data_IF_429286042556
#
_entry.id   IF_429286042556
#
_cell.length_a   1.000
_cell.length_b   1.000
_cell.length_c   1.000
_cell.angle_alpha   90.00
_cell.angle_beta   90.00
_cell.angle_gamma   90.00
#
_symmetry.space_group_name_H-M   'P 1'
#
loop_
_entity.id
_entity.type
_entity.pdbx_description
1 polymer ?
#
# COMPACT_ATOMS: atom_id res chain seq x y z
N UNK A 1 2.14 19.83 8.32
CA UNK A 1 3.06 18.95 8.39
C UNK A 1 2.90 17.75 8.67
N UNK A 2 1.80 17.76 9.57
CA UNK A 2 1.24 16.58 9.99
C UNK A 2 0.21 15.36 8.87
N UNK A 3 -0.59 15.93 8.06
CA UNK A 3 -1.19 15.72 7.35
C UNK A 3 -1.06 14.46 6.16
N UNK A 4 0.61 15.08 5.89
CA UNK A 4 1.26 14.27 4.73
C UNK A 4 1.87 12.93 5.43
N UNK A 5 2.16 12.85 6.53
CA UNK A 5 2.74 12.25 7.88
C UNK A 5 1.44 10.80 7.71
N UNK A 6 0.53 11.23 7.98
CA UNK A 6 -1.04 10.42 8.16
C UNK A 6 -1.76 9.91 7.02
N UNK A 7 -1.01 10.58 5.88
CA UNK A 7 -1.16 9.60 4.59
C UNK A 7 -0.69 8.74 4.14
N UNK A 8 0.98 9.20 4.46
CA UNK A 8 2.09 7.94 4.22
C UNK A 8 1.25 6.34 5.01
N UNK A 9 1.26 6.66 6.22
CA UNK A 9 0.66 5.85 7.41
C UNK A 9 -0.32 5.11 6.90
N UNK A 10 -1.42 5.93 6.15
CA UNK A 10 -2.44 5.37 5.99
C UNK A 10 -2.12 4.21 4.25
N UNK A 11 -1.36 4.48 3.42
CA UNK A 11 -0.95 3.89 2.29
C UNK A 11 -0.67 2.51 2.25
N UNK A 12 -0.38 1.99 3.14
CA UNK A 12 -1.00 0.52 3.52
C UNK A 12 -2.28 -0.50 3.72
N UNK A 13 -3.04 0.49 4.26
CA UNK A 13 -4.68 0.33 4.79
C UNK A 13 -5.26 0.14 3.34
N UNK A 14 -4.87 0.99 1.85
CA UNK A 14 -5.20 0.74 0.73
C UNK A 14 -5.06 -0.98 0.09
N UNK A 15 -4.21 -1.23 0.25
CA UNK A 15 -4.16 -2.80 -0.12
C UNK A 15 -4.90 -3.67 0.68
N UNK A 16 -4.88 -3.63 1.87
CA UNK A 16 -5.90 -4.19 3.32
C UNK A 16 -7.10 -4.00 2.56
N UNK A 17 -8.10 -2.46 2.59
CA UNK A 17 -9.32 -2.66 2.62
C UNK A 17 -9.81 -3.06 0.95
N UNK A 18 -8.74 -3.13 0.01
CA UNK A 18 -8.92 -4.03 -1.31
C UNK A 18 -9.08 -5.79 -1.34
N UNK A 19 -8.45 -6.21 0.02
CA UNK A 19 -8.25 -7.49 -0.11
C UNK A 19 -9.69 -7.71 0.64
N UNK A 20 -9.66 -7.33 1.78
CA UNK A 20 -10.83 -7.28 2.55
C UNK A 20 -12.20 -7.33 1.97
N UNK A 21 -12.20 -6.32 0.72
CA UNK A 21 -13.13 -5.78 -0.48
C UNK A 21 -13.43 -6.96 -1.28
N UNK A 22 -12.63 -7.90 -1.56
CA UNK A 22 -12.63 -8.84 -2.38
C UNK A 22 -14.16 -9.84 -2.56
N UNK A 23 -14.57 -10.05 -1.53
CA UNK A 23 -16.04 -11.12 -1.55
C UNK A 23 -17.07 -10.01 -2.01
N UNK A 24 -16.85 -8.37 -1.74
CA UNK A 24 -18.05 -8.10 -1.80
C UNK A 24 -17.86 -7.26 -3.65
N UNK A 25 -16.71 -7.79 -4.43
CA UNK A 25 -16.42 -7.48 -5.27
C UNK A 25 -17.00 -8.32 -6.53
N UNK A 26 -18.12 -7.91 -7.52
CA UNK A 26 -18.86 -8.74 -8.11
C UNK A 26 -18.03 -9.22 -9.60
N UNK A 27 -17.09 -8.65 -10.40
CA UNK A 27 -16.19 -8.92 -11.24
C UNK A 27 -15.22 -9.81 -10.55
N UNK A 28 -14.59 -10.41 -9.26
CA UNK A 28 -14.02 -11.16 -8.59
C UNK A 28 -14.59 -12.70 -8.98
N UNK A 29 -16.15 -12.80 -8.67
CA UNK A 29 -16.59 -13.80 -8.28
C UNK A 29 -17.18 -14.42 -10.08
N UNK A 30 -16.94 -13.18 -10.86
CA UNK A 30 -17.22 -14.11 -12.57
C UNK A 30 -16.30 -14.82 -12.67
N UNK A 31 -16.48 -15.60 -13.61
CA UNK A 31 -15.84 -16.88 -14.72
C UNK A 31 -15.20 -15.56 -15.79
N UNK A 32 -14.67 -14.36 -15.50
CA UNK A 32 -14.35 -13.80 -15.88
C UNK A 32 -12.72 -13.97 -15.96
N UNK A 33 -11.90 -14.51 -16.97
CA UNK A 33 -10.65 -14.66 -16.91
C UNK A 33 -9.71 -13.44 -17.52
N UNK A 34 -9.12 -13.06 -16.72
CA UNK A 34 -7.78 -12.18 -17.15
C UNK A 34 -6.90 -12.91 -17.26
N UNK A 35 -6.05 -12.15 -18.79
CA UNK A 35 -4.68 -13.29 -18.75
C UNK A 35 -4.97 -14.88 -18.98
N UNK A 36 -6.12 -14.98 -19.02
CA UNK A 36 -6.37 -16.65 -18.88
C UNK A 36 -6.34 -17.22 -17.56
N UNK A 37 -6.23 -16.18 -16.25
CA UNK A 37 -6.60 -16.82 -15.19
C UNK A 37 -7.79 -16.28 -14.73
N UNK A 38 -7.91 -16.76 -13.63
CA UNK A 38 -9.28 -16.47 -12.96
C UNK A 38 -8.69 -15.01 -12.17
N UNK A 39 -9.76 -14.08 -12.42
CA UNK A 39 -9.62 -12.59 -12.05
C UNK A 39 -9.50 -12.38 -10.36
N UNK A 40 -10.02 -13.31 -9.74
CA UNK A 40 -9.75 -13.78 -8.25
C UNK A 40 -8.42 -13.74 -8.08
N UNK A 41 -7.60 -14.65 -8.76
CA UNK A 41 -6.34 -14.66 -8.51
C UNK A 41 -5.54 -13.59 -9.03
N UNK A 42 -5.85 -12.96 -10.02
CA UNK A 42 -5.04 -11.57 -10.42
C UNK A 42 -4.99 -10.22 -9.61
N UNK A 43 -6.73 -10.36 -9.24
CA UNK A 43 -6.95 -9.09 -8.59
C UNK A 43 -6.08 -9.35 -6.66
N UNK A 44 -6.56 -10.25 -6.32
CA UNK A 44 -5.41 -10.70 -4.93
C UNK A 44 -4.07 -10.76 -5.19
N UNK A 45 -3.45 -11.29 -6.34
CA UNK A 45 -2.10 -11.15 -6.37
C UNK A 45 -1.43 -9.55 -6.51
N UNK A 46 -1.91 -9.05 -7.16
CA UNK A 46 -1.90 -7.58 -7.85
C UNK A 46 -2.12 -6.83 -6.29
N UNK A 47 -3.03 -7.02 -5.43
CA UNK A 47 -2.50 -6.23 -4.60
C UNK A 47 -1.98 -7.02 -3.23
N UNK A 48 -1.48 -8.21 -3.38
CA UNK A 48 -0.26 -8.37 -2.60
C UNK A 48 0.96 -8.24 -3.10
N UNK A 49 1.40 -8.32 -4.60
CA UNK A 49 2.44 -7.27 -4.97
C UNK A 49 2.52 -5.74 -4.51
N UNK A 50 1.50 -5.11 -4.04
CA UNK A 50 1.41 -3.58 -3.60
C UNK A 50 1.71 -3.39 -2.40
N UNK A 51 1.87 -4.61 -1.31
CA UNK A 51 1.90 -4.02 -0.21
C UNK A 51 3.61 -3.90 -0.32
N UNK A 52 4.28 -4.75 -0.60
CA UNK A 52 5.77 -4.81 -0.12
C UNK A 52 5.98 -2.99 -0.71
N UNK A 53 5.81 -2.61 -1.50
CA UNK A 53 6.12 -1.11 -1.84
C UNK A 53 5.38 -0.30 -1.36
N UNK A 54 4.22 -0.67 -0.57
CA UNK A 54 3.60 0.12 0.23
C UNK A 54 4.38 0.88 1.57
N UNK A 55 4.55 -0.67 2.25
CA UNK A 55 5.47 -0.51 3.26
C UNK A 55 7.20 -0.02 3.37
N UNK A 56 7.49 -0.43 2.14
CA UNK A 56 8.91 0.39 1.76
C UNK A 56 8.62 1.66 1.53
N UNK A 57 7.74 2.46 1.16
CA UNK A 57 6.97 3.71 1.11
C UNK A 57 6.84 4.40 2.48
N UNK A 58 6.08 3.72 3.30
CA UNK A 58 6.25 3.99 4.60
C UNK A 58 7.55 4.06 5.40
N UNK A 59 8.48 3.14 5.43
CA UNK A 59 9.44 3.09 5.95
C UNK A 59 10.55 4.50 5.38
N UNK A 60 10.28 4.46 4.01
CA UNK A 60 11.25 5.77 3.45
C UNK A 60 10.60 7.10 3.95
N UNK A 61 9.59 6.88 4.09
CA UNK A 61 8.41 8.13 4.77
C UNK A 61 9.29 8.46 6.47
N UNK A 62 9.34 7.35 6.90
CA UNK A 62 9.77 7.43 8.09
C UNK A 62 11.27 8.16 8.17
N UNK A 63 12.64 7.37 7.77
CA UNK A 63 13.76 7.56 7.67
C UNK A 63 14.22 8.84 7.56
N UNK A 64 13.43 9.56 6.53
CA UNK A 64 13.83 10.97 5.96
C UNK A 64 13.56 12.18 7.07
N UNK A 65 12.70 11.29 8.75
CA UNK A 65 12.58 12.39 9.64
C UNK A 65 13.74 12.27 10.42
N UNK A 66 14.24 11.33 10.82
CA UNK A 66 15.21 11.08 11.76
C UNK A 66 16.70 12.24 10.85
N UNK A 67 16.94 12.47 9.87
CA UNK A 67 17.71 13.46 9.51
C UNK A 67 17.32 14.65 9.54
N UNK A 68 16.35 15.04 9.83
CA UNK A 68 15.96 16.83 9.87
C UNK A 68 16.21 16.94 11.64
N UNK A 69 16.37 15.83 12.47
CA UNK A 69 16.55 16.06 14.17
C UNK A 69 18.31 16.12 14.13
N UNK A 70 19.23 16.10 13.49
CA UNK A 70 20.40 15.58 13.83
C UNK A 70 21.89 17.13 13.74
N UNK A 71 20.78 18.12 13.06
CA UNK A 71 21.04 19.00 12.71
C UNK A 71 21.06 20.29 13.42
N UNK A 72 22.01 20.02 14.91
CA UNK A 72 22.12 21.05 15.65
C UNK A 72 23.66 21.74 14.71
N UNK A 73 22.90 23.01 14.55
CA UNK A 73 24.48 24.23 14.09
C UNK A 73 25.08 23.96 15.75
N UNK A 74 26.24 23.76 15.72
CA UNK A 74 27.15 23.71 16.79
C UNK A 74 28.31 24.97 16.05
N UNK A 75 28.16 26.07 17.08
CA UNK A 75 28.82 27.06 16.79
C UNK A 75 30.38 27.75 16.45
#
# INVERSE_FOLDING_TARGET
MRRSRDLVLLLPVIPAVALVATPWLPFVNTARLWLGLPAMMVWTSAWVLVIVPALAAVEWGRTRHCDDEGGEPSP
#
